data_IF_492042739063
#
_entry.id   IF_492042739063
#
_cell.length_a   1.000
_cell.length_b   1.000
_cell.length_c   1.000
_cell.angle_alpha   90.00
_cell.angle_beta   90.00
_cell.angle_gamma   90.00
#
_symmetry.space_group_name_H-M   'P 1'
#
loop_
_entity.id
_entity.type
_entity.pdbx_description
1 polymer ?
#
# COMPACT_ATOMS: atom_id res chain seq x y z
N UNK A 1 -3.19 -12.99 -13.57
CA UNK A 1 -2.54 -11.46 -13.99
C UNK A 1 -3.14 -10.68 -13.02
N UNK A 2 -2.53 -10.49 -11.84
CA UNK A 2 -2.99 -9.30 -10.86
C UNK A 2 -2.22 -7.60 -12.08
N UNK A 3 -3.29 -7.15 -12.71
CA UNK A 3 -3.00 -5.81 -13.23
C UNK A 3 -1.97 -4.98 -11.94
N UNK A 4 -0.81 -4.52 -12.08
CA UNK A 4 0.03 -4.29 -10.95
C UNK A 4 -0.50 -2.68 -10.64
N UNK A 5 -2.00 -2.42 -10.21
CA UNK A 5 -2.53 -0.87 -10.34
C UNK A 5 -1.91 -0.31 -9.27
N UNK A 6 -1.58 0.69 -9.78
CA UNK A 6 -0.91 2.12 -8.71
C UNK A 6 -2.18 2.91 -8.50
N UNK A 7 -2.31 3.48 -7.36
CA UNK A 7 -3.30 4.01 -6.57
C UNK A 7 -2.57 5.26 -6.31
N UNK A 8 -2.97 6.40 -6.97
CA UNK A 8 -2.21 7.93 -6.95
C UNK A 8 -2.66 9.23 -6.48
N UNK A 9 -2.49 10.36 -6.12
CA UNK A 9 -3.04 11.74 -5.81
C UNK A 9 -2.15 12.22 -6.03
N UNK A 10 -2.63 13.76 -6.58
CA UNK A 10 -1.51 14.83 -6.88
C UNK A 10 -2.21 15.83 -6.32
N UNK A 11 -1.36 17.20 -6.27
CA UNK A 11 -1.57 18.29 -4.94
C UNK A 11 -2.12 19.38 -6.15
N UNK A 12 -2.60 20.21 -5.35
CA UNK A 12 -2.89 21.72 -6.05
C UNK A 12 -2.43 22.34 -5.21
N UNK A 13 -2.14 23.69 -5.78
CA UNK A 13 -1.90 24.98 -4.69
C UNK A 13 -2.23 25.94 -5.87
N UNK A 14 -3.19 26.90 -5.00
CA UNK A 14 -3.99 28.11 -5.63
C UNK A 14 -3.54 29.24 -4.31
N UNK A 15 -3.05 30.11 -4.90
CA UNK A 15 -2.15 31.25 -4.07
C UNK A 15 -2.63 32.59 -5.00
N UNK A 16 -4.06 33.16 -4.43
CA UNK A 16 -4.68 34.70 -5.62
C UNK A 16 -4.63 35.25 -4.73
N UNK A 17 -3.97 36.59 -4.57
CA UNK A 17 -4.45 37.93 -3.50
C UNK A 17 -4.32 37.31 -2.33
N UNK A 18 -5.06 37.39 -1.50
CA UNK A 18 -5.41 36.62 0.17
C UNK A 18 -5.95 35.62 0.45
N UNK A 19 -6.62 34.69 -1.33
CA UNK A 19 -6.71 33.58 -1.21
C UNK A 19 -5.89 32.70 -1.11
N UNK A 20 -5.58 31.55 -0.40
CA UNK A 20 -4.88 30.21 -0.49
C UNK A 20 -5.60 28.87 -0.61
N UNK A 21 -5.11 28.07 -1.65
CA UNK A 21 -5.71 26.97 -1.25
C UNK A 21 -4.59 25.76 -1.04
N UNK A 22 -4.69 24.84 -0.39
CA UNK A 22 -3.90 23.21 -1.06
C UNK A 22 -5.23 22.65 -1.12
N UNK A 23 -4.84 21.43 -1.61
CA UNK A 23 -5.81 20.33 -1.73
C UNK A 23 -5.47 19.11 -2.45
N UNK A 24 -6.01 18.10 -2.13
CA UNK A 24 -5.13 16.46 -2.98
C UNK A 24 -6.39 16.22 -4.00
N UNK A 25 -6.06 15.44 -5.11
CA UNK A 25 -7.32 15.13 -5.89
C UNK A 25 -7.69 14.01 -5.14
N UNK A 26 -8.73 13.83 -6.04
CA UNK A 26 -9.39 12.01 -6.39
C UNK A 26 -8.34 11.14 -6.83
N UNK A 27 -8.19 9.91 -5.78
CA UNK A 27 -7.49 8.81 -6.24
C UNK A 27 -7.26 8.29 -7.39
N UNK A 28 -6.73 8.48 -8.49
CA UNK A 28 -6.31 7.94 -9.60
C UNK A 28 -5.72 6.72 -9.66
N UNK A 29 -6.52 5.73 -10.13
CA UNK A 29 -6.05 4.32 -10.79
C UNK A 29 -5.54 4.29 -11.56
N UNK A 30 -4.04 3.68 -11.77
CA UNK A 30 -2.75 4.02 -12.81
C UNK A 30 -2.72 2.34 -13.49
N UNK A 31 -3.24 1.81 -14.57
CA UNK A 31 -2.61 0.15 -14.49
C UNK A 31 -1.61 0.35 -14.94
N UNK A 32 -0.70 -0.84 -14.83
CA UNK A 32 0.75 -0.84 -15.49
C UNK A 32 1.51 -0.55 -16.30
N UNK A 33 2.49 -0.37 -16.67
CA UNK A 33 2.60 0.46 -17.72
C UNK A 33 2.47 1.87 -18.13
N UNK A 34 0.74 2.25 -17.46
CA UNK A 34 0.79 3.89 -18.10
C UNK A 34 1.62 4.59 -16.84
N UNK A 35 1.87 5.91 -17.50
CA UNK A 35 2.39 7.52 -16.58
C UNK A 35 1.96 7.33 -15.67
N UNK A 36 2.77 7.53 -14.29
CA UNK A 36 1.66 8.08 -13.18
C UNK A 36 2.07 9.64 -13.06
N UNK A 37 3.07 10.09 -14.10
CA UNK A 37 2.82 11.57 -13.79
C UNK A 37 2.14 12.39 -15.02
N UNK A 38 1.17 12.08 -16.15
CA UNK A 38 0.44 12.15 -17.13
C UNK A 38 -1.03 13.12 -16.15
N UNK A 39 -1.51 12.05 -15.31
CA UNK A 39 -2.29 13.01 -14.20
C UNK A 39 -2.32 14.24 -13.43
N UNK A 40 -0.95 13.96 -13.22
CA UNK A 40 -0.94 15.00 -12.73
C UNK A 40 -0.30 16.15 -13.41
N UNK A 41 0.06 16.12 -14.60
CA UNK A 41 0.25 17.69 -14.98
C UNK A 41 -1.11 18.77 -15.07
N UNK A 42 -1.96 18.44 -15.41
CA UNK A 42 -3.64 19.34 -15.32
C UNK A 42 -3.17 20.03 -13.88
N UNK A 43 -3.03 19.37 -12.63
CA UNK A 43 -2.69 19.98 -11.17
C UNK A 43 -1.21 20.74 -11.45
N UNK A 44 -0.24 20.53 -11.60
CA UNK A 44 1.09 21.27 -11.85
C UNK A 44 0.61 22.40 -13.07
N UNK A 45 0.05 22.19 -13.98
CA UNK A 45 -0.40 23.69 -15.01
C UNK A 45 -1.25 24.22 -13.43
N UNK A 46 -2.22 24.13 -13.03
CA UNK A 46 -3.28 24.91 -12.30
C UNK A 46 -2.15 25.73 -11.33
N UNK A 47 -1.18 24.74 -10.65
CA UNK A 47 -0.14 25.53 -9.68
C UNK A 47 0.94 26.28 -10.52
N UNK A 48 1.44 25.92 -11.19
CA UNK A 48 1.85 26.87 -12.22
C UNK A 48 1.44 28.55 -12.70
N UNK A 49 -0.10 28.12 -12.90
CA UNK A 49 -0.78 29.31 -12.99
C UNK A 49 -1.31 30.30 -12.19
N UNK A 50 -1.65 29.45 -10.99
CA UNK A 50 -2.55 30.00 -9.78
C UNK A 50 -1.29 29.85 -8.18
N UNK A 51 -0.19 29.49 -8.64
CA UNK A 51 0.47 29.03 -7.03
C UNK A 51 1.28 30.40 -6.40
N UNK A 52 1.39 31.59 -7.32
CA UNK A 52 2.31 32.40 -6.73
C UNK A 52 1.78 33.88 -6.40
N UNK A 53 0.54 33.69 -6.93
CA UNK A 53 0.03 35.44 -7.04
C UNK A 53 -0.30 36.08 -5.60
N UNK A 54 0.38 35.40 -4.63
CA UNK A 54 -0.45 35.63 -3.61
C UNK A 54 -0.02 36.68 -2.49
N UNK A 55 -0.50 38.42 -2.68
CA UNK A 55 0.09 39.55 -2.40
C UNK A 55 -0.32 39.30 -0.57
N UNK A 56 1.44 38.45 0.16
CA UNK A 56 0.92 38.71 1.61
C UNK A 56 2.58 39.58 1.99
N UNK A 57 2.30 39.58 3.14
CA UNK A 57 4.00 40.23 3.79
C UNK A 57 5.19 39.09 3.79
N UNK A 58 6.20 39.41 3.13
CA UNK A 58 7.21 38.89 2.77
C UNK A 58 7.57 37.14 3.05
N UNK A 59 7.30 37.22 4.76
CA UNK A 59 7.44 35.66 5.34
C UNK A 59 6.27 34.87 4.31
N UNK A 60 5.22 35.04 4.41
CA UNK A 60 4.10 34.34 4.54
C UNK A 60 4.29 34.16 2.85
N UNK A 61 4.42 35.18 2.12
CA UNK A 61 4.68 34.85 0.42
C UNK A 61 5.80 33.92 -0.07
N UNK A 62 7.08 33.60 0.73
CA UNK A 62 7.69 32.43 0.86
C UNK A 62 7.24 31.74 1.08
N UNK A 63 6.61 31.79 1.74
CA UNK A 63 6.60 30.13 2.47
C UNK A 63 5.06 29.45 0.84
N UNK A 64 4.21 30.46 0.40
CA UNK A 64 3.29 30.03 -0.41
C UNK A 64 4.32 29.33 -1.72
N UNK A 65 5.27 29.96 -1.95
CA UNK A 65 6.07 30.05 -3.17
C UNK A 65 6.79 28.06 -2.88
N UNK A 66 7.07 28.30 -1.66
CA UNK A 66 7.93 26.75 -0.96
C UNK A 66 6.88 26.03 -1.18
N UNK A 67 5.66 26.04 -0.85
CA UNK A 67 4.60 25.01 -1.33
C UNK A 67 4.02 25.12 -2.46
N UNK A 68 3.77 25.64 -3.80
CA UNK A 68 3.88 25.58 -5.08
C UNK A 68 5.00 24.69 -5.29
N UNK A 69 5.93 25.21 -5.03
CA UNK A 69 7.29 24.16 -5.64
C UNK A 69 6.86 22.49 -5.34
N UNK A 70 7.08 22.88 -3.79
CA UNK A 70 6.58 21.56 -3.31
C UNK A 70 5.68 20.84 -4.18
N UNK A 71 4.89 21.54 -4.45
CA UNK A 71 3.48 20.91 -5.38
C UNK A 71 3.66 20.23 -6.79
N UNK A 72 4.23 20.95 -7.55
CA UNK A 72 4.84 20.64 -8.50
C UNK A 72 6.02 19.25 -8.52
N UNK A 73 6.72 19.74 -7.24
CA UNK A 73 8.19 18.39 -7.06
C UNK A 73 6.93 17.09 -7.07
N UNK A 74 6.01 16.90 -5.87
CA UNK A 74 5.48 15.68 -6.15
C UNK A 74 4.57 15.07 -7.22
N UNK A 75 3.97 15.99 -8.03
CA UNK A 75 3.63 15.60 -9.28
C UNK A 75 4.41 15.29 -10.20
N UNK A 76 5.35 15.91 -10.21
CA UNK A 76 6.18 15.47 -11.48
C UNK A 76 7.05 14.18 -10.66
N UNK A 77 7.15 14.16 -9.51
CA UNK A 77 7.24 12.56 -9.20
C UNK A 77 6.33 11.91 -9.41
N UNK A 78 5.00 12.15 -9.82
CA UNK A 78 4.52 11.17 -9.78
C UNK A 78 3.21 11.01 -9.44
N UNK A 79 3.10 12.04 -7.96
CA UNK A 79 1.95 12.06 -7.44
C UNK A 79 2.47 10.93 -6.28
N UNK A 80 1.71 11.30 -4.63
CA UNK A 80 1.72 11.08 -3.89
C UNK A 80 0.90 9.65 -3.83
N UNK A 81 1.52 8.42 -3.30
CA UNK A 81 1.60 7.07 -3.10
C UNK A 81 0.61 6.39 -2.68
N UNK A 82 -0.36 5.67 -2.52
CA UNK A 82 -1.28 5.53 -2.10
C UNK A 82 -1.77 3.92 -2.19
N UNK A 83 -0.64 3.32 -3.02
CA UNK A 83 -0.76 2.08 -3.68
C UNK A 83 -1.22 0.78 -2.49
N UNK A 84 -0.44 1.39 -1.25
CA UNK A 84 -0.83 0.50 -0.06
C UNK A 84 -1.60 0.37 0.66
N UNK A 85 -1.96 1.83 0.91
CA UNK A 85 -3.36 1.40 1.56
C UNK A 85 -4.46 1.06 1.16
N UNK A 86 -4.67 1.50 -0.76
CA UNK A 86 -5.59 0.89 -1.02
C UNK A 86 -5.21 -0.99 -1.05
N UNK A 87 -4.50 -1.42 -1.17
CA UNK A 87 -4.27 -2.88 -1.46
C UNK A 87 -4.48 -3.51 0.08
N UNK A 88 -4.50 -2.57 1.13
CA UNK A 88 -4.19 -3.04 2.64
C UNK A 88 -5.99 -3.01 3.17
N UNK A 89 -6.93 -2.01 2.02
CA UNK A 89 -8.08 -1.46 3.09
C UNK A 89 -8.86 -2.77 3.11
N UNK A 90 -9.11 -3.94 2.31
CA UNK A 90 -10.18 -5.17 2.55
C UNK A 90 -9.62 -6.14 3.86
N UNK A 91 -8.66 -5.96 4.13
CA UNK A 91 -8.09 -6.87 4.68
C UNK A 91 -8.41 -6.74 6.41
N UNK A 92 -8.26 -7.76 7.31
CA UNK A 92 -7.98 -7.66 8.65
C UNK A 92 -6.80 -7.21 8.87
N UNK A 93 -6.51 -6.54 10.51
CA UNK A 93 -5.59 -5.95 10.57
C UNK A 93 -4.35 -7.05 10.84
N UNK A 94 -4.80 -8.50 11.60
CA UNK A 94 -3.70 -9.76 11.49
C UNK A 94 -3.17 -9.84 10.15
N UNK A 95 -3.95 -10.25 9.07
CA UNK A 95 -3.38 -9.67 7.96
C UNK A 95 -2.70 -9.09 7.25
N UNK A 96 -2.89 -7.89 7.28
CA UNK A 96 -2.18 -6.23 7.06
C UNK A 96 -1.08 -6.70 8.01
N UNK A 97 -0.47 -6.80 9.33
CA UNK A 97 0.61 -7.27 10.04
C UNK A 97 1.71 -8.07 9.59
N UNK A 98 0.57 -9.55 9.30
CA UNK A 98 1.68 -10.59 9.36
C UNK A 98 2.49 -10.03 8.06
N UNK A 99 1.15 -9.56 6.94
CA UNK A 99 2.24 -9.32 5.20
C UNK A 99 3.33 -8.45 5.83
N UNK A 100 3.31 -7.48 6.38
CA UNK A 100 4.66 -6.34 6.33
C UNK A 100 5.85 -6.58 7.07
N UNK A 101 5.61 -7.61 8.27
CA UNK A 101 6.23 -8.09 8.49
C UNK A 101 7.16 -8.98 8.04
N UNK A 102 7.34 -9.60 7.11
CA UNK A 102 7.60 -11.00 6.19
C UNK A 102 8.84 -10.25 5.45
N UNK A 103 9.67 -11.16 5.52
CA UNK A 103 11.23 -10.52 4.80
C UNK A 103 10.94 -10.60 3.55
N UNK A 104 11.84 -9.85 2.70
CA UNK A 104 11.89 -9.24 1.27
C UNK A 104 11.46 -10.41 0.60
N UNK A 105 12.50 -11.46 0.28
CA UNK A 105 12.71 -12.29 -0.25
C UNK A 105 10.85 -13.07 -0.21
N UNK A 106 10.42 -13.00 0.54
CA UNK A 106 9.02 -13.51 0.77
C UNK A 106 7.75 -12.66 0.63
N UNK A 107 8.00 -11.44 0.52
CA UNK A 107 7.31 -10.69 0.66
C UNK A 107 6.96 -10.00 -1.36
N UNK A 108 8.27 -10.59 -2.14
CA UNK A 108 8.58 -10.33 -3.61
C UNK A 108 7.27 -11.57 -4.10
N UNK A 109 7.32 -12.38 -3.74
CA UNK A 109 6.66 -14.07 -3.83
C UNK A 109 5.19 -14.25 -3.37
N UNK A 110 4.33 -13.46 -2.43
CA UNK A 110 3.62 -13.48 -1.80
C UNK A 110 2.55 -12.14 -2.24
N UNK A 111 1.06 -12.56 -2.33
CA UNK A 111 0.42 -11.05 -2.16
C UNK A 111 -0.25 -11.95 -1.03
N UNK A 112 -0.97 -10.12 -0.28
CA UNK A 112 -1.71 -10.22 0.81
C UNK A 112 -3.06 -11.12 0.76
N UNK A 113 -3.43 -11.29 -0.31
CA UNK A 113 -4.16 -12.31 -0.28
C UNK A 113 -4.45 -13.38 0.03
N UNK A 114 -2.86 -14.28 -0.32
CA UNK A 114 -2.36 -15.25 -0.19
C UNK A 114 -2.29 -15.36 1.09
N UNK A 115 -1.65 -14.40 2.01
CA UNK A 115 -1.60 -14.01 3.65
C UNK A 115 -3.02 -14.33 4.23
N UNK A 116 -4.05 -13.97 3.80
CA UNK A 116 -5.16 -13.79 4.08
C UNK A 116 -5.67 -15.36 3.98
N UNK A 117 -5.65 -15.66 2.67
CA UNK A 117 -5.61 -17.13 2.46
C UNK A 117 -5.13 -18.49 4.03
N UNK A 118 -3.95 -18.51 4.22
CA UNK A 118 -3.29 -18.79 4.99
C UNK A 118 -3.16 -18.72 6.22
N UNK A 119 -4.05 -17.61 6.53
CA UNK A 119 -4.44 -17.13 8.03
C UNK A 119 -5.93 -18.30 8.17
N UNK A 120 -6.52 -18.17 7.25
CA UNK A 120 -8.48 -18.98 7.02
C UNK A 120 -7.54 -20.17 7.26
N UNK A 121 -6.47 -21.04 6.89
CA UNK A 121 -6.24 -22.00 7.11
C UNK A 121 -5.35 -22.73 8.01
N UNK A 122 -4.81 -21.54 8.93
CA UNK A 122 -4.42 -22.06 9.84
C UNK A 122 -5.34 -21.91 10.79
N UNK A 123 -6.79 -21.03 10.95
CA UNK A 123 -7.80 -21.53 11.44
C UNK A 123 -8.77 -22.38 11.52
N UNK A 124 -8.93 -22.66 10.54
CA UNK A 124 -9.27 -24.35 9.81
C UNK A 124 -8.48 -25.44 10.26
N UNK A 125 -7.15 -25.24 10.61
CA UNK A 125 -5.94 -26.29 10.57
C UNK A 125 -6.07 -26.63 12.68
N UNK A 126 -6.24 -25.71 13.01
CA UNK A 126 -6.47 -25.50 14.69
C UNK A 126 -7.93 -25.93 15.23
N UNK A 127 -8.76 -25.97 14.38
CA UNK A 127 -9.88 -26.36 14.78
C UNK A 127 -9.76 -27.98 14.58
N UNK A 128 -9.31 -28.59 13.44
CA UNK A 128 -9.98 -29.60 13.10
C UNK A 128 -8.72 -30.51 13.75
N UNK A 129 -7.91 -30.37 14.17
CA UNK A 129 -6.51 -31.19 14.88
C UNK A 129 -6.01 -30.58 16.24
N UNK A 130 -6.72 -32.15 17.26
CA UNK A 130 -5.60 -32.12 18.68
C UNK A 130 -4.79 -31.80 18.83
N UNK A 131 -3.55 -32.28 17.85
CA UNK A 131 -2.45 -32.05 18.57
C UNK A 131 -1.76 -31.86 16.96
N UNK A 132 -1.47 -29.98 17.74
CA UNK A 132 -1.09 -28.99 16.10
C UNK A 132 0.92 -29.05 16.60
N UNK A 133 1.65 -29.92 15.26
CA UNK A 133 2.73 -29.92 15.09
C UNK A 133 2.75 -28.45 13.88
N UNK A 134 3.85 -28.48 14.28
CA UNK A 134 4.02 -27.64 13.13
C UNK A 134 4.49 -27.97 11.42
N UNK A 135 4.98 -29.09 11.59
CA UNK A 135 5.29 -30.41 10.46
C UNK A 135 3.92 -30.44 9.83
N UNK A 136 2.70 -30.90 10.61
CA UNK A 136 1.68 -31.20 9.80
C UNK A 136 0.96 -30.50 9.73
N UNK A 137 1.06 -29.04 10.10
CA UNK A 137 0.12 -27.95 9.81
C UNK A 137 0.55 -27.25 8.73
N UNK A 138 2.17 -27.34 8.01
CA UNK A 138 2.76 -27.43 6.47
C UNK A 138 2.48 -28.07 5.61
N UNK A 139 2.17 -29.66 6.25
CA UNK A 139 1.63 -30.19 5.51
C UNK A 139 0.22 -30.06 4.68
N UNK A 140 -0.74 -29.59 5.56
CA UNK A 140 -2.07 -29.25 5.64
C UNK A 140 -1.87 -28.03 4.94
N UNK A 141 -1.81 -27.01 5.15
CA UNK A 141 -1.37 -25.87 4.12
C UNK A 141 -1.41 -26.01 2.83
N UNK A 142 0.06 -26.43 2.78
CA UNK A 142 0.74 -26.90 1.53
C UNK A 142 -0.02 -27.50 0.51
N UNK A 143 -0.77 -28.56 0.66
CA UNK A 143 -1.47 -29.44 0.10
C UNK A 143 -3.46 -28.76 -0.40
N UNK A 144 -3.50 -27.62 0.90
CA UNK A 144 -4.89 -26.95 0.61
C UNK A 144 -4.30 -25.47 -0.86
N UNK A 145 -2.94 -24.85 -0.39
CA UNK A 145 -2.42 -23.92 -1.31
C UNK A 145 -2.33 -24.37 -2.64
N UNK A 146 -2.24 -25.90 -2.95
CA UNK A 146 -1.75 -26.85 -4.37
C UNK A 146 -3.45 -26.82 -4.47
N UNK A 147 -4.57 -27.31 -3.61
CA UNK A 147 -5.42 -27.20 -4.41
C UNK A 147 -6.69 -26.22 -4.77
N UNK A 148 -5.60 -24.85 -4.81
CA UNK A 148 -5.72 -23.29 -4.95
C UNK A 148 -5.09 -23.07 -6.27
N UNK A 149 -4.03 -23.23 -6.41
CA UNK A 149 -3.15 -23.95 -7.61
C UNK A 149 -1.94 -22.53 -7.47
N UNK A 150 -2.07 -22.18 -5.63
CA UNK A 150 -1.09 -21.59 -5.32
C UNK A 150 0.54 -22.64 -4.82
N UNK A 151 1.56 -22.40 -5.43
CA UNK A 151 2.59 -23.73 -5.36
C UNK A 151 4.14 -22.68 -5.33
N UNK A 152 3.56 -21.18 -5.64
CA UNK A 152 4.92 -20.56 -5.14
C UNK A 152 5.79 -20.33 -3.89
N UNK A 153 5.17 -21.23 -2.88
CA UNK A 153 5.83 -20.89 -1.74
C UNK A 153 6.26 -22.45 -0.96
N UNK A 154 7.75 -21.97 -0.33
CA UNK A 154 8.17 -23.52 0.58
C UNK A 154 8.10 -23.42 1.43
N UNK A 155 8.32 -24.52 1.81
CA UNK A 155 8.11 -25.28 3.63
C UNK A 155 9.03 -23.90 4.41
N UNK A 156 9.81 -23.61 4.67
CA UNK A 156 10.66 -22.40 5.44
C UNK A 156 9.81 -21.00 5.06
N UNK A 157 9.12 -20.59 3.63
CA UNK A 157 8.16 -19.82 3.61
C UNK A 157 6.69 -19.90 4.41
N UNK A 158 6.31 -21.13 4.52
CA UNK A 158 5.03 -21.20 4.92
C UNK A 158 5.48 -21.00 6.76
N UNK A 159 6.96 -21.89 7.48
CA UNK A 159 7.58 -21.49 8.61
C UNK A 159 7.49 -20.00 9.34
N UNK A 160 8.10 -19.32 8.53
CA UNK A 160 7.94 -18.09 8.55
C UNK A 160 6.66 -17.37 9.08
N UNK A 161 5.80 -17.69 8.15
CA UNK A 161 3.95 -16.58 7.97
C UNK A 161 4.05 -17.57 9.24
N UNK A 162 3.54 -18.66 9.46
CA UNK A 162 3.24 -19.48 10.70
C UNK A 162 3.69 -18.72 11.95
N UNK A 163 5.07 -18.32 11.65
CA UNK A 163 5.95 -17.67 12.84
C UNK A 163 5.45 -16.14 13.31
N UNK A 164 4.88 -15.75 12.34
CA UNK A 164 4.61 -14.66 11.95
C UNK A 164 3.18 -14.07 12.67
N UNK A 165 2.05 -15.14 12.37
CA UNK A 165 0.93 -15.31 12.50
C UNK A 165 0.84 -15.53 14.06
N UNK A 166 1.69 -16.30 14.90
CA UNK A 166 2.08 -16.80 16.04
C UNK A 166 2.52 -15.56 17.23
N UNK A 167 3.43 -14.54 16.36
CA UNK A 167 3.96 -13.53 16.80
C UNK A 167 2.91 -12.37 17.14
N UNK A 168 2.08 -12.31 16.07
CA UNK A 168 1.02 -11.40 15.99
C UNK A 168 0.14 -11.78 17.76
N UNK A 169 -0.48 -13.25 17.72
CA UNK A 169 -1.06 -13.55 18.58
C UNK A 169 -0.97 -13.50 19.72
N UNK A 170 0.45 -13.23 20.07
CA UNK A 170 1.34 -12.94 21.31
C UNK A 170 1.15 -11.56 21.68
N UNK A 171 0.97 -10.51 20.93
CA UNK A 171 0.87 -9.26 21.24
C UNK A 171 -0.26 -9.12 21.58
N UNK A 172 -1.26 -9.67 20.95
CA UNK A 172 -2.51 -9.12 21.22
C UNK A 172 -3.23 -9.54 22.41
N UNK A 173 -2.25 -10.76 23.41
CA UNK A 173 -2.60 -10.79 24.80
C UNK A 173 -2.09 -9.91 25.72
#
# INVERSE_FOLDING_TARGET
>A
MENNIKYRTYRTSINIFLYSYYGISKVYEIPEGKSTILPGIKYSILTILFGWWGFELPWKGYQKIKYSLTVLDINFHGGDDYTKAFTEMDYEEKTIWVYNNLRRELFEKTSIETIDIIIDLQNEFSQSESNITIEKNIIFVTHKLKKLNIVNLRNNDLEEIIYKINQFEYRAK
#
